data_IF_792827487776
#
_entry.id   IF_792827487776
#
_cell.length_a   1.000
_cell.length_b   1.000
_cell.length_c   1.000
_cell.angle_alpha   90.00
_cell.angle_beta   90.00
_cell.angle_gamma   90.00
#
_symmetry.space_group_name_H-M   'P 1'
#
loop_
_entity.id
_entity.type
_entity.pdbx_description
1 polymer ?
#
# COMPACT_ATOMS: atom_id res chain seq x y z
N UNK A 1 18.61 59.93 19.90
CA UNK A 1 19.77 59.12 19.89
C UNK A 1 18.93 57.94 21.22
N UNK A 2 18.09 57.10 20.84
CA UNK A 2 17.90 55.96 20.01
C UNK A 2 16.85 55.63 19.71
N UNK A 3 16.00 55.50 19.26
CA UNK A 3 14.45 54.65 18.86
C UNK A 3 14.58 53.52 17.90
N UNK A 4 16.17 52.42 18.99
CA UNK A 4 16.25 51.31 18.07
C UNK A 4 16.56 50.18 18.83
N UNK A 5 15.69 50.33 19.88
CA UNK A 5 15.67 49.28 20.91
C UNK A 5 14.64 48.26 20.69
N UNK A 6 13.14 48.90 20.05
CA UNK A 6 12.26 48.08 20.54
C UNK A 6 11.48 47.23 19.45
N UNK A 7 12.05 46.89 18.12
CA UNK A 7 11.29 46.28 17.21
C UNK A 7 12.11 44.93 16.78
N UNK A 8 13.20 44.33 16.94
CA UNK A 8 13.16 43.19 16.80
C UNK A 8 12.95 42.12 18.14
N UNK A 9 11.77 41.73 18.36
CA UNK A 9 11.60 40.08 19.08
C UNK A 9 10.37 39.53 18.64
N UNK A 10 9.73 39.86 18.05
CA UNK A 10 8.37 39.78 17.58
C UNK A 10 7.77 38.83 16.03
N UNK A 11 9.26 38.12 15.92
CA UNK A 11 8.80 37.64 14.47
C UNK A 11 10.08 36.27 15.05
N UNK A 12 9.53 35.16 15.38
CA UNK A 12 10.23 33.77 15.09
C UNK A 12 9.98 32.51 16.07
N UNK A 13 8.62 32.15 16.15
CA UNK A 13 8.27 31.15 16.16
C UNK A 13 7.16 30.63 16.54
N UNK A 14 6.41 30.55 15.04
CA UNK A 14 5.04 29.82 14.95
C UNK A 14 5.68 28.40 14.28
N UNK A 15 6.14 27.49 15.82
CA UNK A 15 6.42 26.52 15.16
C UNK A 15 5.04 25.79 15.38
N UNK A 16 4.91 25.36 14.21
CA UNK A 16 3.99 24.81 13.98
C UNK A 16 3.68 23.30 14.67
N UNK A 17 3.42 23.21 15.51
CA UNK A 17 2.86 21.34 16.50
C UNK A 17 2.46 20.84 15.21
N UNK A 18 3.08 19.56 14.82
CA UNK A 18 2.83 18.85 13.49
C UNK A 18 1.89 18.30 14.47
N UNK A 19 0.63 18.35 14.69
CA UNK A 19 -0.22 17.39 15.70
C UNK A 19 -0.02 16.12 14.60
N UNK A 20 0.86 14.75 15.38
CA UNK A 20 0.49 13.61 14.50
C UNK A 20 -0.41 12.87 15.23
N UNK A 21 -2.19 13.00 14.09
CA UNK A 21 -2.82 12.54 14.35
C UNK A 21 -3.18 11.19 14.21
N UNK A 22 -3.00 10.14 15.19
CA UNK A 22 -2.90 8.60 14.96
C UNK A 22 -4.12 8.67 13.68
N UNK A 23 -3.70 8.03 12.49
CA UNK A 23 -5.10 7.59 11.82
C UNK A 23 -6.30 6.64 12.08
N UNK A 24 -7.05 7.20 12.58
CA UNK A 24 -8.15 6.24 13.91
C UNK A 24 -9.27 5.65 12.15
N UNK A 25 -9.41 3.92 12.46
CA UNK A 25 -10.33 3.28 11.34
C UNK A 25 -11.40 3.77 11.90
N UNK A 26 -13.01 3.56 11.37
CA UNK A 26 -14.11 3.81 11.55
C UNK A 26 -14.38 2.77 12.92
N UNK A 27 -15.03 2.75 13.43
CA UNK A 27 -15.59 1.75 14.35
C UNK A 27 -16.94 1.15 13.96
N UNK A 28 -17.49 1.75 12.93
CA UNK A 28 -18.87 1.14 12.26
C UNK A 28 -18.71 0.30 10.83
N UNK A 29 -17.33 0.17 10.68
CA UNK A 29 -17.28 -0.36 9.03
C UNK A 29 -16.77 -2.02 9.65
N UNK A 30 -17.40 -3.08 8.41
CA UNK A 30 -17.73 -4.10 8.28
C UNK A 30 -15.93 -4.75 9.23
N UNK A 31 -16.17 -5.33 10.14
CA UNK A 31 -14.49 -5.77 10.57
C UNK A 31 -13.50 -6.36 10.01
N UNK A 32 -14.06 -6.80 8.22
CA UNK A 32 -12.86 -7.24 7.51
C UNK A 32 -12.40 -5.81 6.89
N UNK A 33 -13.13 -4.63 6.53
CA UNK A 33 -12.77 -3.44 6.23
C UNK A 33 -11.94 -2.72 7.07
N UNK A 34 -12.06 -2.66 8.53
CA UNK A 34 -11.78 -2.39 10.04
C UNK A 34 -10.24 -2.54 9.97
N UNK A 35 -10.21 -4.19 9.57
CA UNK A 35 -8.63 -5.08 9.72
C UNK A 35 -7.63 -4.63 8.14
N UNK A 36 -8.52 -4.42 7.28
CA UNK A 36 -7.16 -3.72 5.66
C UNK A 36 -7.09 -2.69 6.34
N UNK A 37 -7.90 -1.85 6.82
CA UNK A 37 -7.52 -0.43 6.97
C UNK A 37 -6.44 -0.58 8.34
N UNK A 38 -6.82 -1.28 9.44
CA UNK A 38 -5.62 -1.45 10.49
C UNK A 38 -4.44 -2.03 9.79
N UNK A 39 -4.31 -2.78 9.08
CA UNK A 39 -2.93 -3.63 8.28
C UNK A 39 -2.33 -1.95 7.46
N UNK A 40 -3.39 -1.50 6.78
CA UNK A 40 -2.99 -0.44 5.61
C UNK A 40 -2.28 1.09 6.51
N UNK A 41 -2.70 1.47 7.71
CA UNK A 41 -1.70 2.18 8.80
C UNK A 41 -0.71 1.43 9.43
N UNK A 42 -0.73 0.33 9.77
CA UNK A 42 0.46 0.01 10.59
C UNK A 42 1.45 -0.48 9.22
N UNK A 43 1.64 -0.73 8.31
CA UNK A 43 2.06 -1.41 7.30
C UNK A 43 1.67 -0.37 6.09
N UNK A 44 2.43 0.75 6.45
CA UNK A 44 1.96 1.85 4.78
C UNK A 44 2.61 1.38 3.70
N UNK A 45 3.70 0.90 3.15
CA UNK A 45 3.76 0.32 2.68
C UNK A 45 3.48 -1.09 2.22
N UNK A 46 2.80 -2.08 1.55
CA UNK A 46 2.47 -3.18 1.15
C UNK A 46 4.00 -4.24 1.10
N UNK A 47 4.97 -3.95 1.22
CA UNK A 47 5.73 -4.60 1.39
C UNK A 47 6.43 -4.93 3.21
N UNK A 48 5.69 -4.60 3.87
CA UNK A 48 6.13 -4.26 5.13
C UNK A 48 4.95 -5.29 5.47
N UNK A 49 3.79 -5.65 5.08
CA UNK A 49 3.10 -6.72 5.64
C UNK A 49 3.51 -7.95 6.82
N UNK A 50 3.28 -8.70 7.47
CA UNK A 50 3.68 -9.21 8.16
C UNK A 50 5.11 -8.56 8.80
N UNK A 51 4.83 -7.52 9.11
CA UNK A 51 5.80 -6.42 9.94
C UNK A 51 7.66 -7.28 9.34
N UNK A 52 7.46 -6.84 7.89
CA UNK A 52 8.45 -7.47 7.35
C UNK A 52 9.48 -6.05 7.29
N UNK A 53 10.83 -6.20 7.59
CA UNK A 53 12.51 -4.97 7.77
C UNK A 53 12.66 -4.87 6.65
N UNK A 54 12.72 -5.45 5.26
CA UNK A 54 13.08 -5.46 3.97
C UNK A 54 11.93 -6.34 3.53
N UNK A 55 12.44 -5.59 2.14
CA UNK A 55 11.48 -6.63 1.05
C UNK A 55 11.85 -8.19 1.08
N UNK A 56 10.30 -8.64 0.70
CA UNK A 56 10.75 -10.50 0.82
C UNK A 56 9.55 -10.94 -0.14
N UNK A 57 9.74 -11.92 -0.47
CA UNK A 57 8.35 -12.56 -1.74
C UNK A 57 7.77 -13.64 -0.73
N UNK A 58 6.99 -13.44 0.38
CA UNK A 58 6.27 -14.16 0.96
C UNK A 58 4.88 -14.87 1.40
N UNK A 59 4.67 -15.83 2.07
CA UNK A 59 3.63 -16.80 1.57
C UNK A 59 2.65 -15.75 2.45
N UNK A 60 3.01 -15.18 3.30
CA UNK A 60 2.22 -14.01 3.81
C UNK A 60 1.60 -12.83 3.32
N UNK A 61 2.71 -12.62 2.31
CA UNK A 61 2.11 -11.38 1.73
C UNK A 61 1.40 -11.39 0.73
N UNK A 62 0.93 -12.78 0.12
CA UNK A 62 0.25 -13.21 -1.21
C UNK A 62 -0.78 -13.78 -0.41
N UNK A 63 -1.26 -14.36 0.94
CA UNK A 63 -2.11 -14.33 1.54
C UNK A 63 -3.28 -13.02 2.04
N UNK A 64 -2.16 -12.34 2.47
CA UNK A 64 -2.43 -11.23 3.07
C UNK A 64 -3.29 -10.47 2.24
N UNK A 65 -2.57 -9.81 0.86
CA UNK A 65 -3.59 -9.01 0.00
C UNK A 65 -4.17 -9.67 -1.17
N UNK A 66 -4.16 -11.65 -0.78
CA UNK A 66 -5.73 -11.83 -1.75
C UNK A 66 -6.82 -11.42 -0.48
N UNK A 67 -6.87 -11.38 0.82
CA UNK A 67 -8.09 -11.61 1.86
C UNK A 67 -8.26 -10.30 1.83
N UNK A 68 -7.25 -9.43 1.30
CA UNK A 68 -7.70 -7.65 1.09
C UNK A 68 -8.35 -6.97 -0.16
N UNK A 69 -8.14 -7.94 -1.27
CA UNK A 69 -8.48 -8.12 -2.28
C UNK A 69 -9.95 -8.72 -2.36
N UNK A 70 -10.63 -9.23 -1.97
CA UNK A 70 -11.59 -9.69 -0.98
C UNK A 70 -12.61 -8.53 -0.91
N UNK A 71 -11.63 -8.22 0.23
CA UNK A 71 -12.44 -6.94 0.59
C UNK A 71 -12.77 -6.10 -0.30
N UNK A 72 -11.97 -5.54 -1.31
CA UNK A 72 -11.84 -4.83 -2.34
C UNK A 72 -13.19 -5.00 -3.12
N UNK A 73 -13.18 -6.26 -3.87
CA UNK A 73 -14.62 -7.06 -4.54
C UNK A 73 -15.86 -6.90 -3.38
N UNK A 74 -15.47 -6.85 -2.26
CA UNK A 74 -17.01 -6.97 -1.68
C UNK A 74 -17.61 -5.44 -1.56
N UNK A 75 -16.64 -4.44 -1.06
CA UNK A 75 -17.19 -3.06 -0.78
C UNK A 75 -16.22 -1.72 -1.71
N UNK A 76 -15.42 -1.59 -2.51
CA UNK A 76 -15.18 -1.08 -4.35
C UNK A 76 -14.24 -0.19 -3.39
N UNK A 77 -13.90 0.05 -2.40
CA UNK A 77 -12.62 0.66 -1.93
C UNK A 77 -11.29 1.06 -2.62
N UNK A 78 -11.08 1.80 -4.07
CA UNK A 78 -9.67 1.58 -4.64
C UNK A 78 -8.69 1.48 -4.32
N UNK A 79 -8.47 2.45 -2.83
CA UNK A 79 -6.91 2.20 -2.32
C UNK A 79 -6.63 1.05 -1.58
N UNK A 80 -7.25 -0.20 -1.54
CA UNK A 80 -6.90 -1.01 -1.30
C UNK A 80 -6.70 -1.88 -2.60
N UNK A 81 -7.14 -1.99 -3.33
CA UNK A 81 -6.97 -2.25 -4.42
C UNK A 81 -5.18 -1.67 -4.88
N UNK A 82 -5.09 -0.80 -4.77
CA UNK A 82 -3.59 0.38 -5.09
C UNK A 82 -2.94 -0.03 -4.18
N UNK A 83 -3.01 -0.59 -3.13
CA UNK A 83 -2.66 -1.06 -2.12
C UNK A 83 -1.49 -2.15 -2.16
N UNK A 84 -2.42 -3.26 -2.90
CA UNK A 84 -1.77 -4.61 -3.09
C UNK A 84 -1.03 -4.84 -4.85
N UNK A 85 -1.70 -3.63 -5.74
CA UNK A 85 -0.76 -3.62 -6.57
C UNK A 85 0.72 -2.72 -6.52
N UNK A 86 0.59 -1.92 -5.51
CA UNK A 86 2.15 -1.49 -4.84
C UNK A 86 3.28 -2.57 -4.54
N UNK A 87 2.24 -4.01 -3.72
CA UNK A 87 3.25 -4.87 -3.83
C UNK A 87 3.75 -5.56 -5.25
N UNK A 88 2.83 -6.00 -6.03
CA UNK A 88 3.33 -6.01 -7.23
C UNK A 88 4.52 -5.18 -8.08
N UNK A 89 4.11 -4.21 -8.28
CA UNK A 89 4.86 -3.28 -8.65
C UNK A 89 6.12 -2.91 -8.01
N UNK A 90 6.27 -3.34 -6.90
CA UNK A 90 7.82 -3.29 -6.34
C UNK A 90 8.54 -4.58 -6.42
N UNK A 91 7.63 -5.94 -6.67
CA UNK A 91 8.16 -6.85 -6.31
C UNK A 91 8.54 -7.43 -7.83
N UNK A 92 7.79 -7.14 -8.83
CA UNK A 92 8.13 -7.70 -9.93
C UNK A 92 8.75 -7.19 -11.19
N UNK A 93 9.82 -7.16 -11.81
CA UNK A 93 10.96 -6.25 -12.49
C UNK A 93 10.28 -6.36 -13.65
N UNK A 94 10.69 -5.29 -14.65
CA UNK A 94 10.09 -4.93 -16.20
C UNK A 94 10.22 -6.96 -16.89
N UNK A 95 11.23 -7.11 -16.65
CA UNK A 95 11.35 -8.36 -17.27
C UNK A 95 10.70 -9.85 -16.75
N UNK A 96 9.62 -8.97 -15.98
CA UNK A 96 9.35 -10.56 -15.25
C UNK A 96 10.24 -11.13 -13.99
N UNK A 97 10.77 -10.48 -13.49
CA UNK A 97 11.90 -11.33 -12.55
C UNK A 97 11.14 -10.58 -11.53
N UNK A 98 10.97 -11.82 -10.37
CA UNK A 98 10.77 -11.39 -8.86
C UNK A 98 12.04 -10.90 -8.00
N UNK A 99 12.07 -10.38 -6.98
CA UNK A 99 12.83 -9.75 -6.21
C UNK A 99 12.89 -10.89 -4.88
N UNK A 100 14.14 -11.39 -4.80
CA UNK A 100 14.11 -12.26 -3.98
C UNK A 100 13.45 -13.56 -3.69
N UNK A 101 12.93 -13.85 -4.93
CA UNK A 101 12.56 -15.19 -5.59
C UNK A 101 13.51 -15.82 -6.43
N UNK A 102 13.99 -16.90 -5.58
CA UNK A 102 15.23 -18.10 -6.11
C UNK A 102 14.52 -19.38 -6.37
N UNK A 103 13.91 -19.71 -7.62
CA UNK A 103 13.60 -21.16 -8.27
C UNK A 103 14.62 -22.29 -7.55
N UNK A 104 15.56 -22.21 -7.13
CA UNK A 104 16.44 -23.32 -6.67
C UNK A 104 16.26 -23.27 -5.49
N UNK A 105 15.45 -22.78 -4.56
CA UNK A 105 15.34 -23.10 -3.19
C UNK A 105 14.15 -23.89 -3.38
N UNK A 106 13.50 -24.35 -4.06
CA UNK A 106 12.01 -25.29 -4.08
C UNK A 106 11.00 -24.79 -2.77
N UNK A 107 11.13 -23.83 -2.57
CA UNK A 107 10.24 -23.81 -1.35
C UNK A 107 8.96 -23.00 -1.68
N UNK A 108 7.69 -24.00 -1.70
CA UNK A 108 6.06 -24.50 -2.03
C UNK A 108 5.24 -22.61 -1.39
N UNK A 109 6.31 -22.09 -0.36
CA UNK A 109 5.47 -21.12 0.21
C UNK A 109 5.31 -19.65 -1.05
N UNK A 110 6.72 -19.59 -1.41
CA UNK A 110 6.93 -18.99 -2.61
C UNK A 110 6.10 -18.98 -3.76
N UNK A 111 5.34 -19.84 -3.96
CA UNK A 111 4.17 -19.94 -5.16
C UNK A 111 2.62 -19.13 -4.64
N UNK A 112 2.53 -19.79 -3.50
CA UNK A 112 1.18 -18.61 -2.62
C UNK A 112 1.38 -17.08 -3.03
N UNK A 113 2.44 -16.61 -2.52
CA UNK A 113 2.66 -14.69 -3.37
C UNK A 113 2.65 -14.78 -4.47
N UNK A 114 2.65 -15.88 -5.47
CA UNK A 114 1.60 -15.32 -6.83
C UNK A 114 0.28 -15.34 -6.95
N UNK A 115 -0.84 -15.58 -6.55
CA UNK A 115 -2.00 -16.23 -6.43
C UNK A 115 -2.78 -14.40 -6.90
N UNK A 116 -2.36 -13.83 -6.09
CA UNK A 116 -3.09 -12.37 -6.03
C UNK A 116 -3.05 -11.44 -7.74
N UNK A 117 -1.77 -12.40 -7.66
CA UNK A 117 -0.94 -11.41 -8.99
C UNK A 117 -1.99 -11.81 -10.34
N UNK A 118 -3.18 -12.73 -10.62
CA UNK A 118 -3.76 -13.19 -11.32
C UNK A 118 -5.12 -12.01 -11.48
N UNK A 119 -5.70 -11.69 -10.44
CA UNK A 119 -6.69 -10.59 -10.00
C UNK A 119 -5.76 -9.41 -10.22
N UNK A 120 -4.55 -8.46 -10.42
CA UNK A 120 -4.29 -7.66 -10.88
C UNK A 120 -4.20 -7.42 -12.44
N UNK A 121 -3.51 -8.93 -12.94
CA UNK A 121 -3.87 -9.11 -14.19
C UNK A 121 -4.51 -8.68 -14.79
N UNK A 122 -5.96 -8.69 -14.58
CA UNK A 122 -7.23 -9.75 -14.86
C UNK A 122 -8.00 -7.79 -14.74
N UNK A 123 -7.79 -7.05 -14.00
CA UNK A 123 -8.11 -5.74 -13.59
C UNK A 123 -6.66 -4.77 -14.40
N UNK A 124 -5.78 -4.86 -15.29
CA UNK A 124 -5.36 -4.16 -15.64
C UNK A 124 -5.27 -4.30 -16.90
N UNK A 125 -6.06 -5.75 -17.61
CA UNK A 125 -6.65 -5.80 -18.58
C UNK A 125 -7.65 -4.96 -19.12
N UNK A 126 -8.64 -5.07 -18.03
CA UNK A 126 -10.31 -4.49 -17.95
C UNK A 126 -9.93 -2.54 -18.18
N UNK A 127 -8.78 -2.35 -17.23
CA UNK A 127 -8.48 -0.80 -17.53
C UNK A 127 -7.84 -0.27 -18.98
N UNK A 128 -6.72 -1.45 -19.50
CA UNK A 128 -6.46 -1.08 -21.08
C UNK A 128 -7.83 -1.35 -22.13
N UNK A 129 -8.97 -2.28 -21.49
CA UNK A 129 -9.78 -2.29 -22.80
C UNK A 129 -10.86 -0.56 -22.59
N UNK A 130 -10.56 0.08 -21.51
CA UNK A 130 -11.67 0.28 -21.06
C UNK A 130 -11.27 2.19 -21.95
N UNK A 131 -9.48 2.27 -21.88
CA UNK A 131 -8.91 3.74 -22.49
C UNK A 131 -9.04 3.34 -24.27
N UNK A 132 -9.50 2.33 -24.39
CA UNK A 132 -9.49 0.94 -26.00
C UNK A 132 -10.66 1.76 -26.81
N UNK A 133 -11.91 1.33 -26.11
CA UNK A 133 -13.22 1.61 -26.16
C UNK A 133 -13.74 3.24 -26.75
N UNK A 134 -13.17 3.59 -25.80
CA UNK A 134 -13.42 5.49 -25.83
C UNK A 134 -12.59 6.14 -27.25
N UNK A 135 -12.10 5.18 -27.71
CA UNK A 135 -11.19 5.87 -28.76
C UNK A 135 -11.83 5.67 -30.49
N UNK A 136 -12.87 4.95 -30.21
CA UNK A 136 -13.63 4.80 -31.44
C UNK A 136 -15.44 5.29 -31.45
#
# INVERSE_FOLDING_TARGET
MNKLICNLLTMGAVVSSLQVSAQKVDEQLPWSVRMTESEMIRCPESWQLDFQPSLKWDYCHGLELQAMLDVYDAYGDKKIYDYAYAYADTMIQADGSIKTYKLSEYNIDRLNSGKFLFRIFEQSKEAVSLYTSDAA
#
